data_IF_703419214183
#
_entry.id   IF_703419214183
#
_cell.length_a   1.000
_cell.length_b   1.000
_cell.length_c   1.000
_cell.angle_alpha   90.00
_cell.angle_beta   90.00
_cell.angle_gamma   90.00
#
_symmetry.space_group_name_H-M   'P 1'
#
loop_
_entity.id
_entity.type
_entity.pdbx_description
1 polymer ?
#
# COMPACT_ATOMS: atom_id res chain seq x y z
N UNK A 1 21.79 -10.18 29.54
CA UNK A 1 22.77 -8.93 29.60
C UNK A 1 22.08 -8.33 28.43
N UNK A 2 21.61 -7.12 28.02
CA UNK A 2 21.32 -6.25 26.73
C UNK A 2 20.12 -5.22 27.29
N UNK A 3 20.34 -4.28 28.34
CA UNK A 3 19.97 -3.27 28.99
C UNK A 3 20.15 -2.01 28.29
N UNK A 4 21.17 -1.81 27.43
CA UNK A 4 21.41 -0.22 26.86
C UNK A 4 20.68 -0.20 25.60
N UNK A 5 20.07 -1.29 25.00
CA UNK A 5 19.15 -0.78 23.58
C UNK A 5 17.80 -0.26 23.61
N UNK A 6 17.44 -0.27 24.87
CA UNK A 6 16.12 -0.90 25.10
C UNK A 6 15.44 0.51 24.91
N UNK A 7 15.62 1.55 25.95
CA UNK A 7 14.84 2.45 25.88
C UNK A 7 14.48 3.57 24.18
N UNK A 8 15.73 3.48 23.19
CA UNK A 8 16.09 3.66 22.45
C UNK A 8 14.74 3.05 20.94
N UNK A 9 14.67 1.78 20.92
CA UNK A 9 13.81 1.05 20.27
C UNK A 9 12.28 1.58 20.12
N UNK A 10 11.46 1.67 21.27
CA UNK A 10 10.71 2.75 21.46
C UNK A 10 10.02 3.49 21.49
N UNK A 11 11.15 4.67 21.67
CA UNK A 11 11.06 5.88 21.28
C UNK A 11 11.18 6.45 19.58
N UNK A 12 11.88 5.68 19.28
CA UNK A 12 12.43 5.60 17.69
C UNK A 12 10.60 4.94 16.90
N UNK A 13 10.40 3.86 17.48
CA UNK A 13 8.78 3.53 16.61
C UNK A 13 7.73 4.29 16.95
N UNK A 14 7.62 5.08 18.08
CA UNK A 14 6.49 6.24 18.49
C UNK A 14 7.46 7.54 17.28
N UNK A 15 8.43 7.99 16.96
CA UNK A 15 8.67 8.79 16.19
C UNK A 15 8.22 8.36 15.08
N UNK A 16 8.69 7.48 14.35
CA UNK A 16 8.25 6.57 13.23
C UNK A 16 6.57 6.54 12.94
N UNK A 17 6.31 6.52 14.12
CA UNK A 17 4.45 6.25 14.25
C UNK A 17 4.09 7.45 13.93
N UNK A 18 4.45 8.55 14.50
CA UNK A 18 4.30 9.67 14.51
C UNK A 18 4.48 10.62 13.13
N UNK A 19 5.56 10.64 12.83
CA UNK A 19 5.77 10.68 11.30
C UNK A 19 4.90 10.23 9.84
N UNK A 20 4.33 8.55 10.22
CA UNK A 20 3.26 8.55 9.40
C UNK A 20 2.24 9.15 9.55
N UNK A 21 1.69 9.09 10.89
CA UNK A 21 0.54 9.70 11.07
C UNK A 21 0.11 11.12 11.06
N UNK A 22 1.77 12.18 10.68
CA UNK A 22 1.62 13.87 9.88
C UNK A 22 1.82 13.10 8.30
N UNK A 23 2.36 12.30 7.81
CA UNK A 23 2.29 12.10 6.44
C UNK A 23 0.77 11.99 5.71
N UNK A 24 0.21 11.15 6.75
CA UNK A 24 -1.39 11.18 6.33
C UNK A 24 -2.30 11.89 6.14
N UNK A 25 -1.92 13.01 7.73
CA UNK A 25 -3.03 13.97 7.94
C UNK A 25 -2.19 15.03 6.70
N UNK A 26 -1.33 15.55 6.24
CA UNK A 26 -0.14 16.28 4.98
C UNK A 26 -0.93 15.37 3.12
N UNK A 27 -1.08 14.17 3.27
CA UNK A 27 -2.17 13.85 2.04
C UNK A 27 -3.28 14.19 2.09
N UNK A 28 -3.86 14.01 3.43
CA UNK A 28 -5.25 14.49 3.22
C UNK A 28 -5.78 15.93 3.55
N UNK A 29 -4.72 16.81 3.35
CA UNK A 29 -5.02 18.41 3.64
C UNK A 29 -5.34 19.29 2.55
N UNK A 30 -5.43 18.24 1.25
CA UNK A 30 -6.34 18.74 -0.13
C UNK A 30 -5.19 19.95 -0.71
N UNK A 31 -4.66 19.83 -0.90
CA UNK A 31 -3.92 20.63 -1.58
C UNK A 31 -2.64 20.07 -2.35
N UNK A 32 -1.89 20.61 -3.41
CA UNK A 32 -2.88 21.66 -4.93
C UNK A 32 -3.59 20.38 -5.66
N UNK A 33 -2.86 18.92 -5.78
CA UNK A 33 -2.98 18.11 -6.51
C UNK A 33 -3.46 16.90 -5.03
N UNK A 34 -4.70 16.34 -5.36
CA UNK A 34 -5.72 15.62 -4.49
C UNK A 34 -5.01 13.78 -4.35
N UNK A 35 -4.52 13.49 -6.06
CA UNK A 35 -4.57 12.49 -6.75
C UNK A 35 -3.26 12.03 -5.54
N UNK A 36 -2.10 12.80 -5.94
CA UNK A 36 -0.79 12.80 -5.03
C UNK A 36 -0.87 13.18 -3.78
N UNK A 37 -1.70 13.48 -2.81
CA UNK A 37 -2.40 13.63 -1.55
C UNK A 37 -2.99 12.01 -1.14
N UNK A 38 -3.77 11.77 -1.96
CA UNK A 38 -4.64 10.60 -1.65
C UNK A 38 -3.13 9.40 -1.88
N UNK A 39 -2.29 9.21 -2.85
CA UNK A 39 -0.93 8.62 -3.38
C UNK A 39 -0.57 8.12 -1.97
N UNK A 40 -0.12 9.71 -1.34
CA UNK A 40 0.85 9.93 -0.18
C UNK A 40 0.38 9.56 0.84
N UNK A 41 -0.44 9.92 1.01
CA UNK A 41 -1.28 9.11 2.42
C UNK A 41 -1.94 8.01 2.51
N UNK A 42 -2.03 7.07 1.53
CA UNK A 42 -2.20 6.08 1.16
C UNK A 42 -0.99 5.30 1.50
N UNK A 43 0.42 5.93 1.25
CA UNK A 43 1.51 5.27 1.16
C UNK A 43 2.34 5.00 2.87
N UNK A 44 1.99 6.40 3.57
CA UNK A 44 2.13 6.49 5.17
C UNK A 44 1.24 6.00 5.77
N UNK A 45 -0.14 5.41 5.56
CA UNK A 45 -1.23 3.99 6.16
C UNK A 45 -0.52 2.99 5.93
N UNK A 46 -0.04 2.37 4.75
CA UNK A 46 0.46 1.28 4.66
C UNK A 46 1.81 0.87 5.54
N UNK A 47 2.70 2.03 5.61
CA UNK A 47 4.04 1.98 6.47
C UNK A 47 3.35 2.16 7.60
N UNK A 48 2.30 2.68 8.30
CA UNK A 48 1.86 2.67 9.56
C UNK A 48 1.72 1.30 10.12
N UNK A 49 0.79 0.70 9.36
CA UNK A 49 -0.20 -0.64 9.53
C UNK A 49 1.16 -1.67 9.50
N UNK A 50 2.26 -1.33 8.64
CA UNK A 50 3.53 -2.48 9.04
C UNK A 50 4.38 -2.20 9.87
N UNK A 51 4.48 -1.25 10.21
CA UNK A 51 4.99 -0.80 11.91
C UNK A 51 4.03 -1.57 13.09
N UNK A 52 2.54 -1.29 12.82
CA UNK A 52 2.01 -1.64 13.61
C UNK A 52 1.58 -3.34 13.84
N UNK A 53 1.54 -4.05 12.97
CA UNK A 53 1.97 -5.64 12.46
C UNK A 53 3.21 -6.25 13.35
N UNK A 54 4.18 -4.91 13.33
CA UNK A 54 5.47 -5.35 13.67
C UNK A 54 5.64 -5.87 15.13
N UNK A 55 4.54 -4.88 15.80
CA UNK A 55 4.53 -4.96 17.64
C UNK A 55 3.13 -5.53 17.89
N UNK A 56 2.10 -6.02 17.26
CA UNK A 56 1.00 -6.47 17.31
C UNK A 56 0.77 -7.45 18.24
N UNK A 57 1.96 -8.09 18.31
CA UNK A 57 2.04 -9.16 19.89
C UNK A 57 2.74 -8.36 21.18
N UNK A 58 3.05 -7.23 20.94
CA UNK A 58 3.56 -6.66 22.14
C UNK A 58 2.45 -5.45 22.76
N UNK A 59 1.72 -4.96 22.11
CA UNK A 59 0.43 -4.06 22.28
C UNK A 59 -0.90 -4.38 21.26
N UNK A 60 -1.67 -4.97 22.41
CA UNK A 60 -2.74 -5.25 21.56
C UNK A 60 -3.61 -3.93 21.24
N UNK A 61 -3.61 -2.57 21.93
CA UNK A 61 -3.87 -1.33 21.25
C UNK A 61 -3.62 -1.18 19.86
N UNK A 62 -2.51 -1.90 19.30
CA UNK A 62 -2.75 -1.63 18.01
C UNK A 62 -3.21 -2.11 17.12
N UNK A 63 -4.03 -3.34 17.38
CA UNK A 63 -4.78 -4.04 16.90
C UNK A 63 -6.09 -3.28 16.12
N UNK A 64 -6.44 -2.62 17.02
CA UNK A 64 -7.92 -1.64 16.86
C UNK A 64 -6.98 -0.35 16.03
N UNK A 65 -6.03 0.35 16.28
CA UNK A 65 -5.96 1.12 15.31
C UNK A 65 -5.70 0.64 14.07
N UNK A 66 -4.72 -0.62 13.62
CA UNK A 66 -4.37 -1.38 12.23
C UNK A 66 -5.88 -1.46 11.49
N UNK A 67 -6.56 -1.70 12.03
CA UNK A 67 -8.59 -1.92 11.42
C UNK A 67 -8.69 -0.59 11.31
N UNK A 68 -8.81 0.90 12.04
CA UNK A 68 -9.09 1.59 11.88
C UNK A 68 -8.67 2.37 10.68
N UNK A 69 -7.20 2.19 10.22
CA UNK A 69 -6.36 2.54 9.55
C UNK A 69 -6.66 1.73 8.12
N UNK A 70 -6.37 0.20 8.05
CA UNK A 70 -7.02 -0.63 6.88
C UNK A 70 -8.71 0.05 6.66
N UNK A 71 -9.41 0.50 7.22
CA UNK A 71 -10.79 1.01 6.60
C UNK A 71 -10.91 2.22 5.93
N UNK A 72 -9.76 3.11 6.95
CA UNK A 72 -9.41 4.23 5.78
C UNK A 72 -8.85 4.17 4.67
N UNK A 73 -7.75 3.62 4.86
CA UNK A 73 -7.12 3.01 3.44
C UNK A 73 -7.79 2.51 2.34
N UNK A 74 -8.88 1.52 2.61
CA UNK A 74 -9.77 0.86 2.01
C UNK A 74 -10.79 1.99 1.05
N UNK A 75 -11.37 2.74 1.77
CA UNK A 75 -11.94 4.04 1.59
C UNK A 75 -11.76 4.89 0.76
N UNK A 76 -10.13 4.78 0.11
CA UNK A 76 -9.41 5.67 -0.48
C UNK A 76 -9.09 5.11 -1.66
N UNK A 77 -9.15 3.30 -2.06
CA UNK A 77 -8.50 2.61 -2.91
C UNK A 77 -9.68 3.22 -4.46
N UNK A 78 -10.53 3.04 -4.52
CA UNK A 78 -11.44 3.02 -5.45
C UNK A 78 -10.95 4.53 -6.91
N UNK A 79 -10.42 5.92 -5.78
CA UNK A 79 -9.68 6.78 -6.30
C UNK A 79 -8.68 6.63 -6.97
N UNK A 80 -7.63 6.10 -6.13
CA UNK A 80 -6.51 5.44 -6.74
C UNK A 80 -6.03 5.19 -7.68
N UNK A 81 -7.32 3.75 -7.73
CA UNK A 81 -7.52 2.40 -8.50
C UNK A 81 -8.05 3.52 -10.01
N UNK A 82 -8.66 4.33 -9.86
CA UNK A 82 -9.00 5.23 -11.15
C UNK A 82 -7.66 6.15 -11.45
N UNK A 83 -7.03 6.44 -10.51
CA UNK A 83 -6.09 7.08 -11.17
C UNK A 83 -4.72 6.78 -12.00
N UNK A 84 -4.46 5.58 -11.38
CA UNK A 84 -3.57 4.39 -12.04
C UNK A 84 -4.22 4.21 -12.94
N UNK A 85 -5.14 3.90 -13.62
CA UNK A 85 -5.54 3.99 -14.75
C UNK A 85 -5.49 4.63 -15.92
N UNK A 86 -5.64 6.08 -15.45
CA UNK A 86 -4.84 7.32 -16.12
C UNK A 86 -3.44 6.68 -16.83
N UNK A 87 -2.74 7.29 -15.70
CA UNK A 87 -1.44 6.97 -15.43
C UNK A 87 -0.63 5.82 -16.55
N UNK A 88 -1.69 4.84 -16.46
CA UNK A 88 -1.19 3.64 -17.15
C UNK A 88 -1.75 3.96 -18.45
N UNK A 89 -2.83 4.33 -18.68
CA UNK A 89 -3.30 4.63 -20.39
C UNK A 89 -2.72 5.68 -21.03
N UNK A 90 -1.81 6.41 -20.20
CA UNK A 90 -0.62 7.23 -20.74
C UNK A 90 0.49 7.02 -21.13
N UNK A 91 0.84 5.94 -20.38
CA UNK A 91 1.91 5.32 -20.72
C UNK A 91 1.79 4.37 -22.19
N UNK A 92 0.71 3.90 -22.11
CA UNK A 92 0.35 3.32 -23.09
C UNK A 92 0.60 4.49 -24.37
N UNK A 93 -0.16 4.96 -24.52
CA UNK A 93 -0.10 6.58 -25.72
C UNK A 93 0.93 6.70 -25.61
N UNK A 94 1.75 6.62 -25.08
CA UNK A 94 3.47 7.22 -25.57
C UNK A 94 4.16 6.64 -26.91
N UNK A 95 4.29 7.74 -27.73
CA UNK A 95 5.06 7.33 -29.00
C UNK A 95 3.55 7.70 -30.20
N UNK A 96 3.66 6.88 -31.05
CA UNK A 96 2.69 6.89 -32.59
C UNK A 96 1.12 6.63 -32.25
N UNK A 97 1.02 6.38 -31.06
CA UNK A 97 -0.35 5.69 -30.29
C UNK A 97 -1.36 7.00 -29.58
N UNK A 98 -0.62 7.94 -29.45
CA UNK A 98 -1.75 9.21 -28.75
C UNK A 98 -2.79 9.29 -29.12
N UNK A 99 -3.17 9.47 -30.69
CA UNK A 99 -4.34 9.42 -31.27
C UNK A 99 -5.51 8.59 -30.90
N UNK A 100 -5.22 7.29 -30.74
CA UNK A 100 -5.83 5.96 -30.24
C UNK A 100 -6.37 5.83 -29.04
N UNK A 101 -5.06 6.39 -27.64
CA UNK A 101 -5.52 6.14 -26.84
C UNK A 101 -6.24 7.59 -26.17
N UNK A 102 -6.30 8.51 -27.01
CA UNK A 102 -6.81 9.99 -26.45
C UNK A 102 -8.35 9.59 -25.90
N UNK A 103 -9.64 9.05 -26.79
CA UNK A 103 -11.14 9.04 -26.16
C UNK A 103 -10.98 8.04 -25.11
N UNK A 104 -9.63 7.02 -24.76
CA UNK A 104 -10.02 6.53 -23.63
C UNK A 104 -9.25 7.07 -22.39
N UNK A 105 -8.63 7.56 -22.81
CA UNK A 105 -7.56 8.57 -21.82
C UNK A 105 -8.68 9.95 -21.42
N UNK A 106 -9.53 10.36 -21.86
CA UNK A 106 -10.24 11.20 -21.70
C UNK A 106 -11.77 11.01 -20.89
N UNK A 107 -12.21 9.25 -21.32
CA UNK A 107 -13.19 8.65 -20.14
C UNK A 107 -12.45 8.42 -18.86
N UNK A 108 -11.22 8.03 -18.88
CA UNK A 108 -10.70 7.83 -17.28
C UNK A 108 -10.75 8.85 -16.77
N UNK A 109 -10.26 9.63 -17.53
CA UNK A 109 -9.80 11.08 -16.56
C UNK A 109 -11.52 11.45 -16.02
N UNK A 110 -12.32 11.58 -16.59
CA UNK A 110 -13.62 12.41 -16.65
C UNK A 110 -14.29 11.12 -15.06
N UNK A 111 -13.97 9.70 -15.32
CA UNK A 111 -14.14 8.38 -14.54
C UNK A 111 -13.60 8.93 -13.19
N UNK A 112 -12.47 9.16 -13.28
CA UNK A 112 -11.56 9.59 -12.05
C UNK A 112 -11.95 10.86 -11.38
N UNK A 113 -12.36 11.72 -11.91
CA UNK A 113 -12.51 13.02 -11.32
C UNK A 113 -13.97 13.23 -10.71
N UNK A 114 -15.26 12.22 -11.26
CA UNK A 114 -16.37 11.96 -11.12
C UNK A 114 -16.32 11.35 -9.51
N UNK A 115 -15.03 9.86 -9.70
CA UNK A 115 -14.90 9.65 -8.28
C UNK A 115 -14.65 10.68 -7.06
N UNK A 116 -13.55 11.52 -7.35
CA UNK A 116 -12.72 12.69 -6.43
C UNK A 116 -14.11 13.60 -6.34
N UNK A 117 -14.65 14.24 -7.48
CA UNK A 117 -16.28 15.06 -6.91
C UNK A 117 -17.16 13.82 -5.78
N UNK A 118 -16.93 13.01 -5.99
CA UNK A 118 -18.29 12.21 -5.08
C UNK A 118 -17.76 12.21 -3.65
N UNK A 119 -16.31 11.56 -3.53
CA UNK A 119 -15.52 11.64 -2.42
C UNK A 119 -15.32 12.73 -1.68
N UNK A 120 -15.08 13.70 -2.21
CA UNK A 120 -15.07 15.45 -1.72
C UNK A 120 -16.75 15.60 -0.85
N UNK A 121 -17.24 15.88 -1.54
CA UNK A 121 -18.74 16.20 -1.65
C UNK A 121 -19.33 15.15 -0.37
N UNK A 122 -18.77 13.98 -0.22
CA UNK A 122 -19.08 13.00 0.89
C UNK A 122 -18.12 14.00 2.53
N UNK A 123 -17.12 13.99 1.76
CA UNK A 123 -15.85 14.45 2.71
C UNK A 123 -15.31 15.62 2.54
N UNK A 124 -15.78 16.91 2.48
CA UNK A 124 -15.07 17.91 2.33
C UNK A 124 -14.05 18.37 2.64
N UNK A 125 -12.76 18.39 2.51
CA UNK A 125 -11.21 18.39 2.50
C UNK A 125 -11.05 17.47 3.06
N UNK A 126 -11.62 15.93 3.16
CA UNK A 126 -11.11 14.84 3.82
C UNK A 126 -11.41 15.35 5.78
N UNK A 127 -12.09 16.18 5.98
CA UNK A 127 -12.36 16.22 7.51
C UNK A 127 -12.73 15.27 8.11
N UNK A 128 -13.60 14.11 7.84
CA UNK A 128 -14.03 13.20 8.93
C UNK A 128 -12.91 12.27 9.18
N UNK A 129 -12.12 11.72 7.99
CA UNK A 129 -10.89 10.84 7.45
C UNK A 129 -9.70 11.52 8.37
N UNK A 130 -9.76 12.70 8.50
CA UNK A 130 -8.19 13.71 9.61
C UNK A 130 -8.69 13.59 11.17
N UNK A 131 -10.07 13.56 10.85
CA UNK A 131 -10.50 13.63 12.44
C UNK A 131 -10.34 11.85 12.81
N UNK A 132 -10.36 11.25 12.03
CA UNK A 132 -10.04 10.02 12.33
C UNK A 132 -8.49 9.16 12.75
N UNK A 133 -7.89 9.97 11.94
CA UNK A 133 -6.30 9.75 11.45
C UNK A 133 -6.24 10.60 13.07
N UNK A 134 -6.22 11.72 13.57
CA UNK A 134 -6.68 12.66 14.98
C UNK A 134 -5.91 10.86 16.24
N UNK A 135 -7.69 10.81 16.23
CA UNK A 135 -7.80 10.10 17.17
C UNK A 135 -7.45 8.61 17.19
N UNK A 136 -6.79 8.28 16.30
CA UNK A 136 -6.02 7.27 15.90
C UNK A 136 -4.85 7.52 16.53
N UNK A 137 -4.04 8.51 16.20
CA UNK A 137 -2.54 8.73 16.63
C UNK A 137 -2.84 9.54 18.10
N UNK A 138 -4.14 10.00 18.52
CA UNK A 138 -3.78 10.16 20.16
C UNK A 138 -3.57 8.94 20.55
N UNK A 139 -4.77 7.85 20.44
CA UNK A 139 -4.23 7.04 20.56
C UNK A 139 -2.87 5.72 20.75
N UNK A 140 -2.50 5.73 19.71
CA UNK A 140 -1.13 5.33 19.51
C UNK A 140 0.23 6.37 20.14
N UNK A 141 -0.36 7.62 21.09
CA UNK A 141 0.93 8.17 21.78
C UNK A 141 0.78 7.85 23.05
N UNK A 142 -0.45 7.21 23.45
CA UNK A 142 -0.42 6.54 24.87
C UNK A 142 -0.71 5.07 24.80
N UNK A 143 0.34 4.13 24.08
CA UNK A 143 0.62 3.37 23.81
C UNK A 143 2.63 3.06 24.90
N UNK A 144 2.58 2.09 25.56
CA UNK A 144 3.83 1.93 26.60
C UNK A 144 4.63 1.60 25.50
N UNK A 145 5.43 3.20 24.65
CA UNK A 145 6.00 2.25 23.59
C UNK A 145 7.38 2.12 24.34
N UNK A 146 7.60 2.73 25.78
CA UNK A 146 8.76 2.80 26.42
C UNK A 146 9.13 1.05 27.03
N UNK A 147 8.01 0.11 26.88
CA UNK A 147 8.42 -1.24 26.80
C UNK A 147 8.74 -2.41 25.77
N UNK A 148 8.24 -1.41 24.54
CA UNK A 148 9.03 -2.25 23.57
C UNK A 148 10.14 -2.83 23.36
N UNK A 149 10.85 -4.05 23.04
CA UNK A 149 12.14 -4.44 23.07
C UNK A 149 12.17 -4.78 21.92
N UNK A 150 14.17 -5.72 21.09
CA UNK A 150 14.16 -5.99 19.89
C UNK A 150 13.92 -7.71 19.95
N UNK A 151 13.37 -7.93 21.01
CA UNK A 151 13.04 -9.29 20.85
C UNK A 151 11.45 -9.60 20.18
N UNK A 152 10.89 -7.95 20.67
CA UNK A 152 9.34 -7.94 20.51
C UNK A 152 8.94 -7.73 18.94
N UNK A 153 10.25 -6.69 18.27
CA UNK A 153 10.21 -6.87 16.80
C UNK A 153 10.65 -7.90 16.04
N UNK A 154 12.04 -9.01 16.41
CA UNK A 154 11.77 -10.43 15.73
C UNK A 154 10.94 -11.21 15.92
N UNK A 155 10.56 -11.11 17.27
CA UNK A 155 8.59 -12.43 17.17
C UNK A 155 7.76 -11.47 16.10
N UNK A 156 7.40 -10.63 16.16
CA UNK A 156 6.69 -9.79 15.13
C UNK A 156 7.29 -10.13 13.48
N UNK A 157 8.60 -10.14 13.18
CA UNK A 157 9.26 -9.98 12.25
C UNK A 157 8.66 -11.79 11.53
N UNK A 158 9.15 -12.55 12.42
CA UNK A 158 9.20 -14.01 12.27
C UNK A 158 7.47 -14.18 11.95
N UNK A 159 6.56 -13.82 12.63
CA UNK A 159 5.02 -14.29 12.56
C UNK A 159 4.88 -13.61 10.89
N UNK A 160 5.25 -12.33 10.39
CA UNK A 160 5.15 -11.69 9.43
C UNK A 160 5.83 -12.88 8.26
N UNK A 161 6.89 -13.53 8.02
CA UNK A 161 7.45 -14.28 7.86
C UNK A 161 6.87 -15.55 7.52
N UNK A 162 6.53 -16.75 8.63
CA UNK A 162 5.44 -17.35 8.55
C UNK A 162 4.13 -17.14 7.99
N UNK A 163 3.58 -15.96 7.59
CA UNK A 163 2.39 -15.66 7.08
C UNK A 163 2.60 -15.36 5.68
N UNK A 164 4.04 -14.80 5.51
CA UNK A 164 4.07 -14.35 3.79
C UNK A 164 4.35 -16.12 3.23
N UNK A 165 5.11 -17.07 3.66
CA UNK A 165 5.17 -18.27 3.08
C UNK A 165 4.17 -19.42 3.42
N UNK A 166 3.21 -18.97 4.24
CA UNK A 166 1.66 -19.89 4.55
C UNK A 166 0.81 -19.04 3.14
N UNK A 167 0.70 -17.69 2.73
CA UNK A 167 0.15 -17.28 1.42
C UNK A 167 1.07 -17.72 0.18
N UNK A 168 1.97 -17.80 0.46
CA UNK A 168 3.00 -18.23 -1.00
C UNK A 168 2.39 -19.25 -1.39
N UNK A 169 2.71 -20.40 -0.45
CA UNK A 169 1.94 -22.09 -0.40
C UNK A 169 1.41 -22.10 -1.44
N UNK A 170 -0.23 -21.39 -0.89
CA UNK A 170 -1.52 -21.16 -1.37
C UNK A 170 -1.51 -20.87 -2.57
N UNK A 171 -0.36 -19.51 -2.92
CA UNK A 171 -0.80 -18.93 -4.04
C UNK A 171 0.08 -20.01 -4.94
N UNK A 172 0.51 -20.57 -5.12
CA UNK A 172 1.31 -21.66 -6.08
C UNK A 172 0.46 -22.69 -5.76
N UNK A 173 0.18 -23.50 -5.15
CA UNK A 173 -1.32 -24.53 -4.76
C UNK A 173 -2.16 -24.12 -5.95
N UNK A 174 -2.80 -23.15 -5.58
CA UNK A 174 -3.57 -22.61 -6.26
C UNK A 174 -4.04 -21.19 -6.69
N UNK A 175 -3.67 -20.70 -8.04
CA UNK A 175 -3.45 -19.16 -8.66
C UNK A 175 -4.40 -18.50 -8.91
N UNK A 176 -5.68 -18.53 -7.34
CA UNK A 176 -6.76 -17.82 -7.62
C UNK A 176 -6.57 -16.15 -7.52
N UNK A 177 -7.20 -15.17 -7.99
CA UNK A 177 -6.93 -13.94 -7.96
C UNK A 177 -6.85 -13.08 -6.23
N UNK A 178 -7.79 -13.87 -5.53
CA UNK A 178 -7.68 -13.56 -3.92
C UNK A 178 -5.82 -14.35 -3.55
N UNK A 179 -5.97 -15.83 -3.67
CA UNK A 179 -5.06 -16.17 -3.12
C UNK A 179 -3.61 -15.24 -3.51
N UNK A 180 -3.17 -14.76 -4.60
CA UNK A 180 -2.26 -13.90 -5.30
C UNK A 180 -2.15 -12.73 -4.67
N UNK A 181 -3.37 -12.21 -4.45
CA UNK A 181 -3.81 -10.37 -4.43
C UNK A 181 -2.99 -10.86 -2.63
N UNK A 182 -3.60 -11.90 -2.18
CA UNK A 182 -3.31 -12.21 -0.27
C UNK A 182 -1.34 -12.24 -0.13
N UNK A 183 -1.10 -12.76 -0.81
CA UNK A 183 0.27 -12.83 -1.46
C UNK A 183 1.32 -12.04 -1.62
N UNK A 184 0.38 -10.97 -2.05
CA UNK A 184 1.21 -9.92 -2.98
C UNK A 184 1.31 -9.06 -1.38
N UNK A 185 0.25 -8.79 -1.47
CA UNK A 185 -0.22 -7.87 0.43
C UNK A 185 0.60 -8.13 1.44
N UNK A 186 0.92 -9.67 1.92
CA UNK A 186 1.79 -10.07 2.60
C UNK A 186 3.23 -9.57 2.48
N UNK A 187 3.76 -9.59 0.93
CA UNK A 187 4.91 -9.89 0.76
C UNK A 187 5.30 -7.84 0.80
N UNK A 188 4.58 -7.07 0.29
CA UNK A 188 4.66 -5.87 0.53
C UNK A 188 4.87 -5.35 2.02
N UNK A 189 3.96 -6.00 2.83
CA UNK A 189 3.87 -5.49 3.92
C UNK A 189 5.07 -5.85 5.00
N UNK A 190 5.96 -7.27 4.49
CA UNK A 190 7.14 -7.36 5.01
C UNK A 190 8.43 -6.62 4.90
N UNK A 191 8.37 -6.25 3.12
CA UNK A 191 9.22 -4.77 2.80
C UNK A 191 8.98 -3.94 3.33
N UNK A 192 7.92 -2.88 3.92
CA UNK A 192 7.66 -2.09 4.72
C UNK A 192 7.87 -1.84 6.24
N UNK A 193 8.35 -3.61 6.26
CA UNK A 193 8.72 -3.83 8.08
C UNK A 193 10.12 -3.68 7.95
N UNK A 194 10.81 -4.18 6.93
CA UNK A 194 12.63 -4.58 6.72
C UNK A 194 12.94 -2.44 6.68
N UNK A 195 12.35 -1.56 5.94
CA UNK A 195 12.17 -0.38 6.13
C UNK A 195 12.17 0.09 7.33
N UNK A 196 11.00 -0.07 7.74
CA UNK A 196 11.17 0.54 9.79
C UNK A 196 12.36 -0.48 10.29
N UNK A 197 12.63 -0.92 10.27
CA UNK A 197 13.60 -2.26 11.22
C UNK A 197 14.88 -1.49 10.83
N UNK A 198 15.48 -1.53 9.30
CA UNK A 198 16.76 -0.60 9.59
C UNK A 198 16.70 1.18 9.88
N UNK A 199 15.58 1.41 10.43
CA UNK A 199 15.20 3.19 10.93
C UNK A 199 15.87 2.10 12.64
N UNK A 200 14.78 1.60 13.36
CA UNK A 200 14.59 1.12 14.73
C UNK A 200 15.13 0.23 15.51
N UNK A 201 16.28 -0.95 14.54
CA UNK A 201 17.20 -1.86 15.24
C UNK A 201 17.98 -2.01 13.64
N UNK A 202 19.12 -1.37 13.31
CA UNK A 202 20.04 -2.05 12.30
C UNK A 202 20.04 -3.34 12.27
N UNK A 203 21.13 -3.71 13.56
CA UNK A 203 21.30 -4.90 13.63
C UNK A 203 20.31 -6.03 13.54
N UNK A 204 19.00 -5.92 13.66
CA UNK A 204 18.03 -6.96 13.44
C UNK A 204 18.07 -6.95 11.79
N UNK A 205 17.93 -5.83 10.84
CA UNK A 205 17.62 -5.70 9.83
C UNK A 205 19.10 -6.02 8.70
N UNK A 206 20.09 -6.20 9.43
CA UNK A 206 21.31 -7.11 9.09
C UNK A 206 21.40 -8.66 8.55
N UNK A 207 20.60 -9.02 10.04
CA UNK A 207 20.21 -10.44 10.07
C UNK A 207 20.33 -11.36 8.57
N UNK A 208 21.54 -12.20 8.60
CA UNK A 208 20.59 -12.51 6.94
C UNK A 208 19.22 -13.89 7.45
N UNK A 209 19.49 -14.44 8.15
CA UNK A 209 18.31 -15.10 8.87
C UNK A 209 17.03 -14.09 8.49
N UNK A 210 16.84 -13.31 8.43
CA UNK A 210 15.81 -12.15 8.69
C UNK A 210 15.76 -11.74 6.85
N UNK A 211 17.00 -11.50 6.70
CA UNK A 211 16.67 -9.90 5.26
C UNK A 211 16.95 -11.44 3.73
N UNK A 212 17.10 -12.39 4.13
CA UNK A 212 16.45 -14.10 3.17
C UNK A 212 17.39 -13.50 1.47
N UNK A 213 18.30 -13.80 1.09
CA UNK A 213 18.36 -14.03 -0.58
C UNK A 213 16.99 -14.22 -1.31
N UNK A 214 15.81 -14.79 -0.97
CA UNK A 214 14.47 -14.63 -1.77
C UNK A 214 14.02 -13.80 -1.89
N UNK A 215 13.95 -12.58 -0.85
CA UNK A 215 13.26 -11.20 -0.59
C UNK A 215 13.52 -10.44 -1.88
N UNK A 216 14.89 -10.58 -2.38
CA UNK A 216 14.80 -9.79 -3.56
C UNK A 216 13.91 -10.71 -4.95
N UNK A 217 14.27 -11.82 -5.12
CA UNK A 217 13.41 -12.50 -6.50
C UNK A 217 11.78 -12.42 -5.76
N UNK A 218 11.41 -12.28 -4.47
CA UNK A 218 10.13 -12.44 -4.78
C UNK A 218 9.75 -10.92 -4.45
N UNK A 219 10.27 -10.02 -4.14
CA UNK A 219 9.85 -8.64 -4.63
C UNK A 219 9.84 -8.44 -6.54
N UNK A 220 10.91 -8.83 -7.17
CA UNK A 220 10.43 -8.49 -7.97
C UNK A 220 9.36 -9.59 -8.86
N UNK A 221 9.24 -10.87 -8.43
CA UNK A 221 8.04 -11.70 -8.88
C UNK A 221 6.54 -10.51 -8.48
N UNK A 222 6.48 -9.84 -7.32
CA UNK A 222 5.77 -8.91 -6.96
C UNK A 222 5.40 -7.71 -7.69
N UNK A 223 6.59 -6.83 -7.99
CA UNK A 223 6.23 -6.46 -8.71
C UNK A 223 5.42 -6.46 -10.22
N UNK A 224 5.99 -7.24 -10.70
CA UNK A 224 5.63 -8.08 -11.92
C UNK A 224 4.44 -8.63 -11.58
N UNK A 225 3.62 -9.24 -10.98
CA UNK A 225 1.98 -9.29 -10.27
C UNK A 225 1.85 -8.17 -10.18
N UNK A 226 2.09 -7.25 -9.42
CA UNK A 226 0.97 -5.87 -9.37
C UNK A 226 0.96 -5.13 -10.64
N UNK A 227 2.15 -5.14 -11.63
CA UNK A 227 2.22 -4.81 -13.30
C UNK A 227 1.08 -5.55 -14.23
N UNK A 228 0.92 -6.70 -14.05
CA UNK A 228 0.28 -6.98 -14.58
C UNK A 228 -1.61 -7.52 -14.14
N UNK A 229 -1.83 -7.19 -12.50
CA UNK A 229 -2.73 -6.64 -12.38
C UNK A 229 -3.65 -5.68 -12.62
N UNK A 230 -2.59 -4.40 -12.54
CA UNK A 230 -2.99 -3.23 -13.10
C UNK A 230 -3.30 -3.08 -14.60
N UNK A 231 -2.61 -3.54 -15.46
CA UNK A 231 -3.09 -4.02 -16.92
C UNK A 231 -4.44 -5.12 -16.99
N UNK A 232 -4.76 -5.99 -16.30
CA UNK A 232 -5.77 -6.68 -16.41
C UNK A 232 -7.07 -5.90 -15.39
N UNK A 233 -6.84 -4.50 -14.89
CA UNK A 233 -8.26 -4.05 -14.54
C UNK A 233 -8.37 -3.12 -15.29
N UNK A 234 -7.19 -2.59 -16.33
CA UNK A 234 -7.40 -1.51 -17.44
C UNK A 234 -7.92 -2.25 -18.51
N UNK A 235 -7.65 -3.26 -19.47
CA UNK A 235 -8.28 -4.29 -20.01
C UNK A 235 -9.88 -4.60 -19.79
N UNK A 236 -10.56 -4.42 -18.51
CA UNK A 236 -11.61 -4.83 -18.21
C UNK A 236 -12.15 -3.13 -18.15
N UNK A 237 -11.71 -2.38 -17.66
CA UNK A 237 -12.42 -0.85 -18.34
C UNK A 237 -12.62 -0.79 -19.54
N UNK A 238 -11.49 -0.98 -20.33
CA UNK A 238 -12.08 -0.97 -21.67
C UNK A 238 -12.85 -1.84 -22.51
N UNK A 239 -12.75 -2.73 -21.73
CA UNK A 239 -14.25 -3.12 -22.85
C UNK A 239 -15.23 -2.98 -21.73
N UNK A 240 -15.47 -2.46 -20.67
CA UNK A 240 -16.68 -1.80 -20.34
C UNK A 240 -17.35 -0.06 -20.42
N UNK A 241 -15.93 0.31 -21.15
CA UNK A 241 -15.94 1.67 -21.95
C UNK A 241 -17.13 1.84 -23.09
N UNK A 242 -18.36 2.46 -22.58
CA UNK A 242 -18.96 3.10 -24.16
C UNK A 242 -18.26 4.12 -25.02
N UNK A 243 -18.24 3.37 -26.32
CA UNK A 243 -18.45 4.24 -27.56
C UNK A 243 -16.48 4.31 -27.79
N UNK A 244 -16.23 3.50 -27.17
CA UNK A 244 -14.57 3.98 -27.56
C UNK A 244 -14.54 3.21 -28.82
N UNK A 245 -13.74 4.11 -29.80
CA UNK A 245 -13.14 3.64 -31.30
C UNK A 245 -12.02 2.56 -30.81
N UNK A 246 -11.54 1.62 -31.75
CA UNK A 246 -10.32 0.88 -32.26
C UNK A 246 -10.51 -0.09 -30.90
N UNK A 247 -11.71 -0.42 -29.98
CA UNK A 247 -11.19 -1.06 -28.90
C UNK A 247 -10.69 -2.42 -29.31
N UNK A 248 -10.97 -3.17 -30.24
CA UNK A 248 -9.51 -4.29 -30.01
C UNK A 248 -8.49 -3.97 -30.12
N UNK A 249 -8.09 -3.07 -31.17
CA UNK A 249 -6.75 -2.80 -30.89
C UNK A 249 -6.13 -1.90 -29.42
N UNK A 250 -6.66 -1.10 -29.09
CA UNK A 250 -6.43 -1.23 -27.42
C UNK A 250 -6.42 -2.53 -26.80
N UNK A 251 -7.21 -3.03 -26.90
CA UNK A 251 -6.93 -4.76 -25.88
C UNK A 251 -5.97 -5.28 -26.56
N UNK A 252 -5.62 -5.35 -27.69
CA UNK A 252 -4.46 -6.19 -27.84
C UNK A 252 -3.01 -5.71 -27.57
N UNK A 253 -3.19 -4.26 -27.48
CA UNK A 253 -1.78 -3.94 -26.77
C UNK A 253 -1.81 -4.24 -25.56
N UNK A 254 -2.80 -4.46 -24.74
CA UNK A 254 -2.68 -4.01 -23.68
C UNK A 254 -2.31 -5.86 -23.08
N UNK A 255 -2.50 -6.72 -24.04
CA UNK A 255 -2.75 -8.00 -23.72
C UNK A 255 -0.75 -8.49 -24.37
N UNK A 256 -0.38 -7.49 -25.31
CA UNK A 256 0.80 -8.08 -25.52
C UNK A 256 1.75 -7.63 -24.33
N UNK A 257 1.40 -6.83 -22.65
CA UNK A 257 1.86 -6.51 -22.23
C UNK A 257 2.30 -7.41 -21.33
N UNK A 258 1.26 -8.55 -21.37
CA UNK A 258 1.32 -9.34 -20.17
C UNK A 258 1.68 -11.16 -20.63
N UNK A 259 2.62 -11.44 -19.95
CA UNK A 259 2.85 -12.55 -19.98
C UNK A 259 2.35 -13.84 -20.49
N UNK A 260 2.82 -14.63 -21.36
CA UNK A 260 1.82 -15.61 -21.16
C UNK A 260 1.97 -16.54 -20.31
#
# INVERSE_FOLDING_TARGET
>A
MDSRDTPKVGAKARALAQRQGRAIQRGLSGQPDLHRGVHLARKAIRRLRALLALVDGRFEQVVAIDRALRKLGDGLSALRDAHVAVELAHAFAAGDNTDRWQPMISYLVQRRDRLAARLLARDPGFGRRRAIVSRQMAALDAVEWRRLRNKDLRAGLERSLARLARAERRARKEPSAENLHRFRRRLRRLRMQQEALRSLAPNLAKDPAITGKDLRSLRRRSDHLGRRQDVLALCGLVQRAPGIPDRRRLLDQLREQLPS
#
